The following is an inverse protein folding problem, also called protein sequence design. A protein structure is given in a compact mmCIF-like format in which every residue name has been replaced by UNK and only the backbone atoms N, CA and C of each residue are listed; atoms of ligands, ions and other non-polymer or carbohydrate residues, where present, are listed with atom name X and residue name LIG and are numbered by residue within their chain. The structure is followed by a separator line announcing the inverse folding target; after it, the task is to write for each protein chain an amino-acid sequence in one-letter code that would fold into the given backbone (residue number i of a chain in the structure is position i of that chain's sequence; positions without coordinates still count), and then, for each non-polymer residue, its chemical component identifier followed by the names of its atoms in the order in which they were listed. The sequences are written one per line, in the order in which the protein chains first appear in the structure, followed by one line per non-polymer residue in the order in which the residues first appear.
data_IF_827306541282
#
_entry.id   IF_827306541282
#
_cell.length_a   1.000
_cell.length_b   1.000
_cell.length_c   1.000
_cell.angle_alpha   90.00
_cell.angle_beta   90.00
_cell.angle_gamma   90.00
#
_symmetry.space_group_name_H-M   'P 1'
#
loop_
_entity.id
_entity.type
_entity.pdbx_description
1 polymer ?
#
# COMPACT_ATOMS: atom_id res chain seq x y z
N UNK A 1 -6.48 5.78 -22.96
CA UNK A 1 -5.55 5.06 -22.24
C UNK A 1 -6.12 5.56 -21.23
N UNK A 2 -6.20 4.47 -20.06
CA UNK A 2 -6.18 5.11 -18.50
C UNK A 2 -5.29 5.87 -18.14
N UNK A 3 -5.27 7.42 -17.08
CA UNK A 3 -4.12 7.57 -16.23
C UNK A 3 -4.20 7.50 -14.99
N UNK A 4 -5.45 6.89 -14.61
CA UNK A 4 -5.36 6.20 -13.10
C UNK A 4 -6.18 4.88 -12.61
N UNK A 5 -5.33 4.09 -12.37
CA UNK A 5 -5.99 2.77 -11.73
C UNK A 5 -6.19 2.88 -10.83
N UNK A 6 -7.39 2.83 -9.73
CA UNK A 6 -8.14 2.67 -8.48
C UNK A 6 -8.06 1.06 -8.08
N UNK A 7 -7.55 0.85 -6.94
CA UNK A 7 -7.53 -0.76 -6.50
C UNK A 7 -7.88 -0.51 -5.24
N UNK A 8 -9.37 -1.20 -4.78
CA UNK A 8 -9.82 -1.52 -3.33
C UNK A 8 -9.30 -2.95 -2.90
N UNK A 9 -8.58 -2.84 -2.15
CA UNK A 9 -8.23 -4.00 -1.10
C UNK A 9 -7.96 -5.27 -2.21
N UNK A 10 -7.40 -5.50 -3.11
CA UNK A 10 -6.94 -6.30 -4.33
C UNK A 10 -6.00 -7.77 -3.71
N UNK A 11 -6.00 -7.42 -2.61
CA UNK A 11 -4.73 -8.62 -1.96
C UNK A 11 -5.61 -9.17 -1.06
N UNK A 12 -7.10 -9.47 -0.64
CA UNK A 12 -8.12 -9.76 -0.03
C UNK A 12 -8.22 -11.30 -0.44
N UNK A 13 -8.42 -12.38 0.43
CA UNK A 13 -8.02 -13.22 0.30
C UNK A 13 -6.78 -13.77 -0.30
N UNK A 14 -6.01 -13.40 -1.15
CA UNK A 14 -4.43 -14.16 -1.40
C UNK A 14 -3.81 -14.28 -0.07
N UNK A 15 -2.94 -15.59 -0.54
CA UNK A 15 -1.91 -16.07 0.34
C UNK A 15 -0.86 -14.93 0.14
N UNK A 16 0.68 -15.73 1.01
CA UNK A 16 1.82 -14.47 1.15
C UNK A 16 2.28 -14.37 -0.51
N UNK A 17 2.11 -15.67 -1.04
CA UNK A 17 3.10 -15.55 -2.09
C UNK A 17 2.23 -15.51 -3.41
N UNK A 18 1.27 -15.30 -2.92
CA UNK A 18 0.08 -14.49 -4.78
C UNK A 18 0.15 -12.81 -3.74
N UNK A 19 0.20 -12.75 -2.96
CA UNK A 19 0.43 -11.22 -2.79
C UNK A 19 1.56 -10.56 -2.93
N UNK A 20 2.91 -11.35 -2.99
CA UNK A 20 4.42 -10.88 -3.71
C UNK A 20 3.90 -11.12 -5.26
N UNK A 21 3.00 -11.76 -5.37
CA UNK A 21 2.62 -11.82 -7.14
C UNK A 21 2.60 -10.81 -7.76
N UNK A 22 1.07 -10.09 -7.11
CA UNK A 22 -0.11 -8.89 -7.03
C UNK A 22 0.88 -7.89 -7.28
N UNK A 23 2.11 -7.23 -6.31
CA UNK A 23 2.95 -6.71 -6.14
C UNK A 23 3.71 -6.44 -7.37
N UNK A 24 4.42 -7.41 -7.68
CA UNK A 24 4.86 -7.42 -9.49
C UNK A 24 3.84 -7.20 -10.61
N UNK A 25 2.41 -7.50 -10.29
CA UNK A 25 1.84 -7.09 -11.73
C UNK A 25 1.35 -5.91 -11.68
N UNK A 26 0.94 -5.11 -10.22
CA UNK A 26 1.04 -3.54 -10.11
C UNK A 26 2.16 -2.25 -10.52
N UNK A 27 3.14 -3.34 -10.23
CA UNK A 27 4.65 -2.20 -10.39
C UNK A 27 4.25 -2.50 -11.77
N UNK A 28 4.49 -3.96 -12.91
CA UNK A 28 4.38 -3.89 -13.69
C UNK A 28 3.34 -3.04 -15.32
N UNK A 29 2.04 -3.45 -14.61
CA UNK A 29 1.06 -2.46 -15.28
C UNK A 29 1.53 -1.00 -15.46
N UNK A 30 2.03 -0.52 -13.83
CA UNK A 30 2.12 1.06 -13.67
C UNK A 30 3.35 1.63 -14.69
N UNK A 31 4.27 0.76 -14.94
CA UNK A 31 5.77 0.78 -15.91
C UNK A 31 5.34 1.07 -17.41
N UNK A 32 4.65 -0.41 -17.86
CA UNK A 32 4.18 -0.15 -19.14
C UNK A 32 3.18 0.36 -19.37
N UNK A 33 2.06 1.03 -18.66
CA UNK A 33 1.10 1.90 -19.25
C UNK A 33 1.45 2.98 -18.73
N UNK A 34 2.19 4.10 -17.79
CA UNK A 34 2.36 5.03 -17.39
C UNK A 34 1.15 5.66 -16.49
N UNK A 35 1.08 4.52 -15.55
CA UNK A 35 -0.75 4.50 -14.94
C UNK A 35 0.39 5.31 -13.45
N UNK A 36 -0.81 6.01 -12.72
CA UNK A 36 -0.29 6.41 -11.68
C UNK A 36 -2.02 5.40 -11.21
N UNK A 37 -1.69 5.00 -10.07
CA UNK A 37 -2.21 3.93 -8.62
C UNK A 37 -2.31 4.16 -7.66
N UNK A 38 -3.96 4.46 -7.57
CA UNK A 38 -4.41 4.64 -6.16
C UNK A 38 -4.67 3.51 -5.49
N UNK A 39 -3.75 2.83 -4.40
CA UNK A 39 -4.09 1.88 -4.02
C UNK A 39 -4.41 1.84 -2.39
N UNK A 40 -5.94 1.31 -2.12
CA UNK A 40 -6.24 1.34 -0.91
C UNK A 40 -6.02 0.08 -0.08
N UNK A 41 -5.42 -0.26 1.02
CA UNK A 41 -5.36 -1.75 1.52
C UNK A 41 -4.32 -1.59 2.89
N UNK A 42 -5.00 -2.56 3.43
CA UNK A 42 -4.26 -3.21 4.77
C UNK A 42 -2.88 -3.83 5.09
N UNK A 43 -2.61 -5.11 4.03
CA UNK A 43 -1.58 -5.44 3.74
C UNK A 43 0.09 -4.68 3.75
N UNK A 44 0.22 -4.61 4.96
CA UNK A 44 1.38 -3.79 5.09
C UNK A 44 2.77 -4.18 3.73
N UNK A 45 3.18 -5.16 3.40
CA UNK A 45 4.01 -5.39 3.04
C UNK A 45 3.76 -5.18 1.79
N UNK A 46 2.87 -5.20 1.22
CA UNK A 46 2.08 -4.65 -0.63
C UNK A 46 2.44 -3.14 -0.63
N UNK A 47 1.68 -2.65 0.67
CA UNK A 47 2.15 -1.11 0.46
C UNK A 47 3.29 -0.39 0.42
N UNK A 48 4.08 -0.82 1.25
CA UNK A 48 5.75 -0.36 1.38
C UNK A 48 6.42 -0.96 0.70
N UNK A 49 6.08 -2.24 -0.39
CA UNK A 49 7.16 -2.96 -1.19
C UNK A 49 6.80 -1.88 -2.32
N UNK A 50 5.41 -1.38 -2.82
CA UNK A 50 5.52 -0.60 -4.19
C UNK A 50 4.91 0.35 -4.29
N UNK A 51 4.20 1.33 -3.02
CA UNK A 51 4.33 2.54 -3.12
C UNK A 51 4.98 3.59 -2.90
N UNK A 52 4.86 4.81 -3.50
CA UNK A 52 5.93 5.63 -3.66
C UNK A 52 5.85 6.63 -2.33
N UNK A 53 4.57 7.31 -2.37
CA UNK A 53 3.79 7.65 -0.99
C UNK A 53 2.48 6.93 -0.64
N UNK A 54 2.72 7.13 0.70
CA UNK A 54 1.45 6.17 1.75
C UNK A 54 1.16 7.50 2.87
N UNK A 55 -0.51 7.26 2.99
CA UNK A 55 -1.16 8.04 3.86
C UNK A 55 -1.93 6.63 4.50
N UNK A 56 -1.73 6.78 5.87
CA UNK A 56 -2.11 6.08 6.37
C UNK A 56 -3.18 6.25 7.95
N UNK A 57 -4.78 5.74 7.71
CA UNK A 57 -5.69 5.72 8.78
C UNK A 57 -5.82 4.53 9.40
N UNK A 58 -6.47 5.72 10.64
CA UNK A 58 -6.84 5.09 11.43
C UNK A 58 -8.32 5.22 12.08
N UNK A 59 -9.34 4.87 12.17
CA UNK A 59 -10.85 4.98 12.08
C UNK A 59 -10.77 6.59 11.59
N UNK A 60 -10.69 6.35 10.11
CA UNK A 60 -10.79 7.80 9.13
C UNK A 60 -9.98 8.70 9.45
N UNK A 61 -8.98 8.93 10.74
CA UNK A 61 -8.20 10.12 10.70
C UNK A 61 -6.81 9.17 9.92
N UNK A 62 -6.17 11.11 9.13
CA UNK A 62 -5.16 10.62 9.13
C UNK A 62 -4.01 10.59 9.98
N UNK A 63 -3.28 9.45 10.42
CA UNK A 63 -2.34 9.37 11.56
C UNK A 63 -0.75 9.87 11.14
N UNK A 64 -0.72 9.39 9.63
CA UNK A 64 0.72 9.85 9.11
C UNK A 64 0.67 9.74 7.05
N UNK A 65 1.58 10.13 6.70
CA UNK A 65 1.85 10.50 5.51
C UNK A 65 3.41 10.74 5.66
N UNK A 66 3.42 10.11 4.14
CA UNK A 66 5.56 10.36 3.50
C UNK A 66 5.67 9.15 2.86
N UNK A 67 6.69 9.24 2.63
CA UNK A 67 7.38 7.64 1.83
C UNK A 67 6.94 6.45 3.04
N UNK A 68 7.16 5.14 1.83
CA UNK A 68 6.94 3.89 2.87
C UNK A 68 7.90 4.22 4.31
N UNK A 69 9.07 4.44 3.89
CA UNK A 69 10.42 4.37 5.37
C UNK A 69 9.83 5.47 6.23
N UNK A 70 9.51 6.54 5.99
CA UNK A 70 9.04 7.41 7.11
C UNK A 70 7.84 7.41 7.77
N UNK A 71 7.04 6.46 6.78
CA UNK A 71 5.74 6.10 7.22
C UNK A 71 6.03 5.13 8.07
N UNK A 72 6.57 3.97 7.83
CA UNK A 72 7.61 2.71 8.33
C UNK A 72 8.02 2.94 9.82
N UNK A 73 8.47 4.25 10.21
CA UNK A 73 8.95 4.42 11.17
C UNK A 73 7.85 5.57 11.97
N UNK A 74 6.77 5.60 11.92
CA UNK A 74 5.94 6.71 12.36
C UNK A 74 5.02 5.74 13.69
N UNK A 75 5.24 6.61 15.03
CA UNK A 75 4.87 5.67 16.12
C UNK A 75 3.90 5.09 16.10
N UNK A 76 2.81 6.02 15.43
CA UNK A 76 1.27 5.85 15.73
C UNK A 76 1.17 4.71 14.55
N UNK A 77 1.85 4.53 13.88
CA UNK A 77 1.61 3.89 12.55
C UNK A 77 2.10 2.07 13.02
N UNK A 78 3.14 2.22 14.10
CA UNK A 78 3.15 0.56 14.65
C UNK A 78 2.49 0.58 15.50
N UNK A 79 1.63 1.09 16.00
CA UNK A 79 0.93 1.11 17.36
C UNK A 79 -0.36 0.56 16.80
N UNK A 80 -0.65 1.28 15.67
CA UNK A 80 -2.65 1.18 15.06
C UNK A 80 -2.15 -0.20 14.34
N UNK A 81 -0.97 -0.82 13.39
CA UNK A 81 -0.95 -1.48 12.31
C UNK A 81 0.06 -2.70 12.40
N UNK A 82 0.84 -2.39 12.91
CA UNK A 82 2.09 -3.61 13.62
C UNK A 82 1.92 -3.85 14.67
N UNK A 83 0.93 -3.72 15.23
CA UNK A 83 0.53 -4.35 16.80
C UNK A 83 1.61 -3.43 17.82
N UNK A 84 1.07 -3.61 19.11
CA UNK A 84 1.56 -3.03 20.23
C UNK A 84 2.42 -3.90 21.09
N UNK A 85 3.18 -5.07 20.41
CA UNK A 85 3.85 -5.61 21.03
C UNK A 85 5.26 -4.80 21.18
#
# INVERSE_FOLDING_TARGET
MPKLLLLDEPASGLNHEEVGRLGELIRDLRSRLALTVLLVEHHMNLVMGISDWVVALNFGRRIAQGTPAEVRSHPELVRAYLGAA
#
